data_IF_424725968808
#
_entry.id   IF_424725968808
#
_cell.length_a   1.000
_cell.length_b   1.000
_cell.length_c   1.000
_cell.angle_alpha   90.00
_cell.angle_beta   90.00
_cell.angle_gamma   90.00
#
_symmetry.space_group_name_H-M   'P 1'
#
loop_
_entity.id
_entity.type
_entity.pdbx_description
1 polymer ?
#
# COMPACT_ATOMS: atom_id res chain seq x y z
N UNK A 1 18.45 59.62 -13.31
CA UNK A 1 17.16 59.48 -13.85
C UNK A 1 16.96 58.01 -14.87
N UNK A 2 17.01 57.76 -14.50
CA UNK A 2 16.37 56.28 -13.54
C UNK A 2 14.70 56.65 -13.64
N UNK A 3 14.70 55.09 -14.19
CA UNK A 3 13.03 54.95 -14.38
C UNK A 3 12.91 53.16 -14.59
N UNK A 4 12.89 52.58 -13.38
CA UNK A 4 12.60 51.22 -12.83
C UNK A 4 10.93 50.63 -13.64
N UNK A 5 10.72 50.00 -14.43
CA UNK A 5 10.10 49.08 -14.69
C UNK A 5 9.67 47.68 -14.32
N UNK A 6 9.46 47.52 -13.02
CA UNK A 6 8.88 46.29 -12.94
C UNK A 6 7.93 46.23 -12.77
N UNK A 7 7.08 45.49 -13.71
CA UNK A 7 6.01 44.41 -14.37
C UNK A 7 5.26 43.90 -13.33
N UNK A 8 4.56 44.49 -12.05
CA UNK A 8 3.88 43.95 -11.31
C UNK A 8 2.79 42.84 -12.12
N UNK A 9 2.74 41.41 -12.18
CA UNK A 9 1.81 40.58 -12.53
C UNK A 9 0.63 40.54 -11.29
N UNK A 10 0.13 41.02 -10.57
CA UNK A 10 -1.07 40.53 -10.25
C UNK A 10 -2.33 39.52 -11.13
N UNK A 11 -2.26 38.72 -10.89
CA UNK A 11 -3.45 38.01 -11.25
C UNK A 11 -3.65 36.30 -11.40
N UNK A 12 -4.68 36.17 -10.04
CA UNK A 12 -5.01 35.06 -10.70
C UNK A 12 -4.40 33.30 -9.38
N UNK A 13 -4.94 33.77 -8.24
CA UNK A 13 -4.94 32.81 -7.25
C UNK A 13 -6.57 32.46 -7.72
N UNK A 14 -6.39 31.54 -8.19
CA UNK A 14 -8.05 30.14 -8.90
C UNK A 14 -7.83 29.35 -7.69
N UNK A 15 -8.49 29.24 -6.11
CA UNK A 15 -8.79 29.07 -5.59
C UNK A 15 -8.22 26.99 -5.05
N UNK A 16 -7.39 27.46 -4.27
CA UNK A 16 -6.75 25.90 -3.39
C UNK A 16 -7.78 26.14 -2.15
N UNK A 17 -9.22 25.44 -2.63
CA UNK A 17 -9.83 24.62 -2.05
C UNK A 17 -9.07 24.10 -0.68
N UNK A 18 -9.04 24.56 0.71
CA UNK A 18 -7.98 23.21 1.95
C UNK A 18 -8.89 22.64 1.86
N UNK A 19 -8.10 21.78 1.08
CA UNK A 19 -7.85 20.15 1.25
C UNK A 19 -7.17 20.26 2.94
N UNK A 20 -8.33 19.61 4.13
CA UNK A 20 -7.87 19.19 5.38
C UNK A 20 -6.48 18.90 5.13
N UNK A 21 -5.75 19.06 6.03
CA UNK A 21 -4.19 17.53 6.19
C UNK A 21 -4.85 16.59 6.99
N UNK A 22 -5.13 15.61 5.77
CA UNK A 22 -5.53 14.05 5.91
C UNK A 22 -4.09 13.51 6.64
N UNK A 23 -4.22 13.26 7.73
CA UNK A 23 -3.02 12.64 8.52
C UNK A 23 -3.01 11.00 7.20
N UNK A 24 -2.19 10.41 6.42
CA UNK A 24 -2.57 9.34 5.88
C UNK A 24 -1.01 8.20 6.19
N UNK A 25 -1.56 7.51 6.83
CA UNK A 25 -0.81 6.25 6.94
C UNK A 25 -0.08 4.88 6.10
N UNK A 26 0.33 4.97 6.46
CA UNK A 26 1.16 3.72 5.42
C UNK A 26 1.02 2.65 6.69
N UNK A 27 0.51 1.74 6.48
CA UNK A 27 0.59 0.18 7.31
C UNK A 27 1.30 -0.87 6.69
N UNK A 28 0.93 -0.96 5.69
CA UNK A 28 1.18 -1.90 5.05
C UNK A 28 1.46 -1.72 3.57
N UNK A 29 3.05 -2.53 2.86
CA UNK A 29 3.66 -2.69 1.61
C UNK A 29 4.08 -3.61 1.17
N UNK A 30 3.40 -4.24 0.20
CA UNK A 30 3.43 -5.82 -0.10
C UNK A 30 4.24 -5.44 -1.13
N UNK A 31 5.56 -6.13 -1.42
CA UNK A 31 6.11 -6.53 -2.93
C UNK A 31 6.56 -7.53 -3.24
N UNK A 32 6.89 -7.96 -4.78
CA UNK A 32 7.12 -9.06 -5.16
C UNK A 32 8.11 -9.14 -5.80
N UNK A 33 9.46 -9.71 -5.87
CA UNK A 33 10.17 -9.84 -6.26
C UNK A 33 10.90 -11.29 -6.90
N UNK A 34 11.44 -11.23 -8.10
CA UNK A 34 11.95 -12.50 -8.65
C UNK A 34 13.96 -12.98 -8.36
N UNK A 35 14.60 -13.94 -8.26
CA UNK A 35 15.62 -14.25 -7.71
C UNK A 35 16.44 -15.07 -9.03
N UNK A 36 15.04 -15.16 -9.89
CA UNK A 36 15.51 -16.12 -11.45
C UNK A 36 16.84 -17.22 -10.92
N UNK A 37 16.78 -18.01 -10.17
CA UNK A 37 17.11 -18.97 -9.89
C UNK A 37 16.37 -19.94 -9.28
N UNK A 38 16.73 -21.31 -8.95
CA UNK A 38 15.84 -22.42 -8.31
C UNK A 38 16.24 -22.42 -7.04
N UNK A 39 15.30 -22.27 -6.24
CA UNK A 39 15.92 -22.12 -4.75
C UNK A 39 15.41 -23.46 -3.62
N UNK A 40 16.70 -24.06 -3.67
CA UNK A 40 15.96 -25.35 -2.73
C UNK A 40 15.57 -24.97 -1.19
N UNK A 41 14.29 -25.21 -0.63
CA UNK A 41 13.39 -25.12 0.06
C UNK A 41 14.00 -25.75 1.36
N UNK A 42 14.20 -26.65 1.43
CA UNK A 42 14.30 -27.83 2.23
C UNK A 42 16.18 -27.55 2.57
N UNK A 43 17.34 -27.34 1.92
CA UNK A 43 18.47 -26.17 2.38
C UNK A 43 18.45 -24.68 2.83
N UNK A 44 17.89 -23.92 2.44
CA UNK A 44 17.15 -22.61 3.16
C UNK A 44 16.62 -23.21 4.23
N UNK A 45 15.73 -24.05 4.62
CA UNK A 45 14.91 -24.06 6.18
C UNK A 45 16.34 -24.94 7.30
N UNK A 46 17.47 -25.15 6.36
CA UNK A 46 18.25 -25.99 7.45
C UNK A 46 19.14 -25.09 7.88
N UNK A 47 19.90 -24.28 6.71
CA UNK A 47 20.91 -23.48 6.72
C UNK A 47 20.47 -21.51 7.17
N UNK A 48 19.20 -22.00 6.99
CA UNK A 48 18.10 -20.38 7.13
C UNK A 48 18.37 -20.23 8.54
N UNK A 49 18.27 -18.79 8.85
CA UNK A 49 18.06 -18.34 10.45
C UNK A 49 16.61 -17.52 10.47
N UNK A 50 15.41 -17.67 11.27
CA UNK A 50 14.41 -17.16 11.27
C UNK A 50 13.42 -17.22 9.99
N UNK A 51 13.77 -18.48 9.83
CA UNK A 51 13.07 -19.45 8.50
C UNK A 51 11.88 -20.21 9.16
N UNK A 52 10.49 -20.01 8.53
CA UNK A 52 9.73 -21.22 8.98
C UNK A 52 9.02 -21.88 7.36
N UNK A 53 9.94 -23.12 7.74
CA UNK A 53 9.54 -23.52 5.98
C UNK A 53 8.21 -24.67 6.49
N UNK A 54 7.37 -24.02 5.44
CA UNK A 54 6.04 -24.91 5.01
C UNK A 54 5.66 -25.77 3.50
N UNK A 55 5.68 -27.08 4.24
CA UNK A 55 5.99 -27.81 3.18
C UNK A 55 4.46 -27.89 2.21
N UNK A 56 3.28 -27.98 3.76
CA UNK A 56 1.94 -27.59 2.78
C UNK A 56 2.06 -27.27 1.76
N UNK A 57 2.26 -26.09 1.50
CA UNK A 57 1.96 -24.31 0.87
C UNK A 57 3.32 -24.48 0.19
N UNK A 58 4.04 -25.31 0.28
CA UNK A 58 5.43 -25.21 -0.82
C UNK A 58 6.17 -24.15 -0.70
N UNK A 59 6.23 -23.60 0.62
CA UNK A 59 7.15 -22.04 0.25
C UNK A 59 7.93 -21.88 2.18
N UNK A 60 8.91 -21.10 2.05
CA UNK A 60 10.27 -20.69 3.09
C UNK A 60 9.16 -19.52 3.39
N UNK A 61 8.89 -19.26 4.64
CA UNK A 61 8.52 -18.10 5.21
C UNK A 61 9.97 -17.43 6.17
N UNK A 62 10.68 -16.35 5.62
CA UNK A 62 12.08 -15.92 6.65
C UNK A 62 11.38 -14.64 7.27
N UNK A 63 11.42 -14.27 8.72
CA UNK A 63 11.41 -13.08 8.96
C UNK A 63 12.97 -12.31 9.14
N UNK A 64 12.67 -10.57 9.07
CA UNK A 64 13.98 -10.08 8.77
C UNK A 64 13.39 -9.14 10.13
N UNK A 65 14.59 -8.90 10.72
CA UNK A 65 14.13 -7.40 12.10
C UNK A 65 14.88 -6.22 11.93
N UNK A 66 15.02 -5.61 10.81
CA UNK A 66 15.09 -4.25 10.08
C UNK A 66 15.21 -4.19 8.81
N UNK A 67 14.35 -3.69 7.85
CA UNK A 67 13.18 -3.50 8.41
C UNK A 67 12.23 -4.69 9.40
N UNK A 68 11.02 -4.41 9.88
CA UNK A 68 10.72 -5.55 10.15
C UNK A 68 9.56 -6.01 9.27
N UNK A 69 9.93 -7.14 8.75
CA UNK A 69 9.51 -7.92 7.01
C UNK A 69 9.60 -9.27 7.34
N UNK A 70 8.45 -10.12 6.39
CA UNK A 70 7.96 -11.39 6.35
C UNK A 70 8.58 -11.23 5.06
N UNK A 71 9.52 -12.43 4.24
CA UNK A 71 9.31 -12.54 2.94
C UNK A 71 8.89 -14.44 2.89
N UNK A 72 8.01 -14.40 1.94
CA UNK A 72 7.67 -15.90 1.78
C UNK A 72 8.29 -16.16 0.04
N UNK A 73 9.01 -17.54 0.08
CA UNK A 73 10.00 -17.88 -1.16
C UNK A 73 9.81 -18.83 -1.64
N UNK A 74 9.38 -18.82 -2.83
CA UNK A 74 9.23 -20.23 -3.61
C UNK A 74 10.04 -20.38 -4.60
N UNK A 75 10.27 -22.18 -4.13
CA UNK A 75 11.05 -22.85 -4.90
C UNK A 75 11.80 -22.29 -6.33
N UNK A 76 10.33 -21.80 -7.24
CA UNK A 76 10.64 -20.92 -8.33
C UNK A 76 11.68 -19.76 -8.30
N UNK A 77 11.86 -19.49 -7.19
CA UNK A 77 12.61 -18.26 -7.23
C UNK A 77 11.81 -16.76 -7.05
N UNK A 78 11.21 -16.97 -7.01
CA UNK A 78 9.42 -16.04 -6.68
C UNK A 78 9.93 -15.92 -5.45
N UNK A 79 9.69 -14.56 -4.71
CA UNK A 79 9.43 -13.89 -3.63
C UNK A 79 8.81 -12.95 -3.71
N UNK A 80 7.77 -13.24 -2.30
CA UNK A 80 6.52 -11.75 -1.65
C UNK A 80 7.03 -11.87 -0.10
N UNK A 81 7.20 -10.45 -0.07
CA UNK A 81 8.00 -9.91 1.18
C UNK A 81 6.40 -8.79 1.66
N UNK A 82 6.41 -8.81 2.77
CA UNK A 82 5.33 -8.20 3.91
C UNK A 82 5.75 -7.63 4.87
N UNK A 83 5.03 -6.46 5.41
CA UNK A 83 5.41 -5.43 6.53
C UNK A 83 5.94 -4.41 6.71
N UNK A 84 6.33 -3.89 5.48
CA UNK A 84 6.90 -2.83 5.53
C UNK A 84 5.85 -1.81 5.29
N UNK A 85 6.45 -0.39 5.76
CA UNK A 85 5.97 0.43 6.11
C UNK A 85 6.01 1.87 5.53
N UNK A 86 7.31 1.57 4.28
CA UNK A 86 7.25 2.43 3.30
C UNK A 86 7.76 1.32 2.04
N UNK A 87 7.65 2.09 1.20
CA UNK A 87 8.35 1.76 -0.12
C UNK A 87 9.75 1.58 -0.38
N UNK A 88 10.45 2.40 0.54
CA UNK A 88 12.25 2.94 0.81
C UNK A 88 12.35 1.18 0.92
N UNK A 89 11.55 1.07 2.12
CA UNK A 89 12.19 -0.23 3.28
C UNK A 89 11.40 -1.25 2.71
N UNK A 90 10.37 -1.52 2.00
CA UNK A 90 10.28 -2.52 1.44
C UNK A 90 11.16 -2.69 -0.06
N UNK A 91 11.99 -2.06 -0.91
CA UNK A 91 12.95 -2.50 -1.33
C UNK A 91 14.32 -2.63 -1.10
N UNK A 92 14.40 -2.49 0.29
CA UNK A 92 16.07 -2.32 1.28
C UNK A 92 15.80 -3.93 1.70
N UNK A 93 14.39 -4.15 2.45
CA UNK A 93 14.23 -5.35 2.61
C UNK A 93 14.37 -6.59 1.69
N UNK A 94 14.27 -6.29 0.57
CA UNK A 94 14.00 -7.03 -0.77
C UNK A 94 15.49 -7.43 -1.22
N UNK A 95 15.94 -6.76 -1.21
CA UNK A 95 17.71 -6.78 -1.33
C UNK A 95 18.39 -7.38 -0.36
N UNK A 96 18.11 -7.03 1.22
CA UNK A 96 18.19 -8.09 2.05
C UNK A 96 18.57 -9.22 1.71
N UNK A 97 17.01 -9.57 1.67
CA UNK A 97 16.64 -11.22 1.39
C UNK A 97 17.54 -11.64 0.09
N UNK A 98 17.43 -11.09 -1.11
CA UNK A 98 18.56 -11.67 -1.84
C UNK A 98 20.44 -11.69 -1.47
N UNK A 99 20.45 -10.91 -0.61
CA UNK A 99 21.84 -10.92 -0.08
C UNK A 99 22.28 -11.92 0.97
N UNK A 100 21.25 -11.99 1.98
CA UNK A 100 21.08 -13.53 2.78
C UNK A 100 21.26 -14.85 1.93
N UNK A 101 19.90 -15.09 0.74
CA UNK A 101 20.02 -15.74 -0.31
C UNK A 101 21.67 -16.55 -1.44
N UNK A 102 22.05 -15.14 -0.78
CA UNK A 102 23.92 -14.92 -2.01
C UNK A 102 24.33 -15.32 -0.80
N UNK A 103 24.59 -15.22 0.37
CA UNK A 103 25.59 -15.84 1.45
C UNK A 103 25.18 -17.45 1.68
N UNK A 104 24.07 -17.63 1.15
CA UNK A 104 24.28 -19.40 1.48
C UNK A 104 24.58 -19.97 -0.13
N UNK A 105 24.87 -19.49 -0.86
CA UNK A 105 25.27 -19.68 -2.13
C UNK A 105 24.78 -19.99 -3.42
N UNK A 106 23.66 -19.25 -3.53
CA UNK A 106 22.32 -19.68 -4.37
C UNK A 106 22.94 -18.18 -5.31
N UNK A 107 23.03 -18.41 -6.13
CA UNK A 107 23.68 -17.80 -7.88
C UNK A 107 22.41 -16.65 -7.94
N UNK A 108 21.67 -15.82 -6.94
CA UNK A 108 20.24 -15.15 -7.37
C UNK A 108 20.88 -13.40 -7.96
N UNK A 109 19.94 -13.45 -8.59
CA UNK A 109 20.06 -12.10 -9.34
C UNK A 109 18.77 -11.10 -9.25
N UNK A 110 18.99 -10.18 -8.41
CA UNK A 110 17.30 -9.00 -7.78
C UNK A 110 16.65 -8.74 -9.42
N UNK A 111 15.61 -8.76 -10.02
CA UNK A 111 15.05 -8.62 -10.90
C UNK A 111 13.40 -8.88 -10.74
N UNK A 112 12.51 -8.34 -11.61
CA UNK A 112 11.39 -7.87 -11.70
C UNK A 112 10.54 -7.77 -10.35
N UNK A 113 11.37 -6.99 -9.36
CA UNK A 113 10.53 -6.32 -8.76
C UNK A 113 9.22 -5.02 -8.75
N UNK A 114 8.32 -5.50 -8.23
CA UNK A 114 7.41 -4.57 -8.05
C UNK A 114 6.57 -4.60 -7.37
N UNK A 115 5.87 -3.44 -6.49
CA UNK A 115 5.32 -3.40 -5.58
C UNK A 115 3.69 -3.89 -5.64
N UNK A 116 3.10 -4.71 -5.05
CA UNK A 116 1.59 -5.62 -5.30
C UNK A 116 0.71 -4.85 -4.77
N UNK A 117 1.14 -4.41 -2.90
CA UNK A 117 -0.35 -3.95 -2.88
C UNK A 117 -0.03 -2.80 -1.54
N UNK A 118 -0.10 -1.95 -1.70
CA UNK A 118 0.01 -0.86 -0.13
C UNK A 118 -1.75 -0.64 0.27
N UNK A 119 -1.35 -1.00 1.54
CA UNK A 119 -2.44 -0.81 2.64
C UNK A 119 -2.82 0.80 3.76
N UNK A 120 -3.17 1.57 3.27
CA UNK A 120 -2.89 3.24 3.66
C UNK A 120 -4.30 3.22 4.71
N UNK A 121 -4.05 3.75 5.75
CA UNK A 121 -5.01 4.33 6.50
C UNK A 121 -5.47 5.88 6.68
N UNK A 122 -6.42 6.32 6.78
CA UNK A 122 -6.71 8.10 6.81
C UNK A 122 -8.18 7.60 7.91
N UNK A 123 -8.08 8.92 8.89
CA UNK A 123 -9.05 8.83 9.84
C UNK A 123 -9.32 10.84 9.61
N UNK A 124 -11.04 10.78 9.16
CA UNK A 124 -11.42 11.78 8.74
C UNK A 124 -12.12 12.19 10.76
N UNK A 125 -12.04 13.90 10.71
CA UNK A 125 -12.50 14.47 12.22
C UNK A 125 -13.73 14.01 12.20
N UNK A 126 -14.76 13.38 11.09
CA UNK A 126 -16.06 13.47 11.19
C UNK A 126 -16.52 11.62 10.90
N UNK A 127 -17.75 11.40 11.49
CA UNK A 127 -18.54 10.04 11.38
C UNK A 127 -19.30 10.66 9.68
N UNK A 128 -19.44 9.29 9.12
CA UNK A 128 -19.82 9.09 7.73
C UNK A 128 -21.33 8.44 7.47
N UNK A 129 -22.01 8.71 6.76
CA UNK A 129 -23.44 7.71 7.12
C UNK A 129 -23.24 6.93 5.88
N UNK A 130 -22.63 6.32 6.16
CA UNK A 130 -22.42 4.82 4.74
C UNK A 130 -23.66 4.11 4.55
N UNK A 131 -24.97 4.22 4.89
CA UNK A 131 -25.87 3.51 3.99
C UNK A 131 -26.03 4.60 3.46
N UNK A 132 -26.36 5.78 3.37
CA UNK A 132 -26.73 7.06 2.05
C UNK A 132 -26.46 6.83 1.55
N UNK A 133 -24.27 7.28 1.41
CA UNK A 133 -22.90 7.12 0.67
C UNK A 133 -23.57 5.61 -0.35
N UNK A 134 -23.71 4.52 -0.03
CA UNK A 134 -24.06 3.20 -0.67
C UNK A 134 -24.95 3.17 -1.26
N UNK A 135 -25.86 3.56 -0.73
CA UNK A 135 -27.08 4.08 -2.00
C UNK A 135 -27.26 4.80 -3.07
N UNK A 136 -26.19 5.83 -2.88
CA UNK A 136 -26.32 6.79 -3.63
C UNK A 136 -25.11 6.20 -4.44
N UNK A 137 -24.08 6.18 -4.03
CA UNK A 137 -23.20 5.20 -5.49
C UNK A 137 -23.09 3.49 -5.15
N UNK A 138 -24.23 2.76 -5.52
CA UNK A 138 -24.48 1.47 -5.43
C UNK A 138 -23.80 1.09 -6.67
N UNK A 139 -23.02 1.34 -7.65
CA UNK A 139 -22.38 0.87 -8.62
C UNK A 139 -21.06 0.80 -8.51
N UNK A 140 -20.45 1.51 -7.64
CA UNK A 140 -19.04 1.56 -7.23
C UNK A 140 -18.84 1.04 -5.67
N UNK A 141 -20.06 0.91 -4.78
CA UNK A 141 -20.17 0.97 -3.63
C UNK A 141 -20.75 -0.55 -3.35
N UNK A 142 -20.18 -1.54 -2.50
CA UNK A 142 -21.34 -2.59 -1.87
C UNK A 142 -20.90 -2.18 -0.11
N UNK A 143 -22.31 -2.72 0.49
CA UNK A 143 -22.30 -2.22 1.69
C UNK A 143 -23.16 -3.51 2.38
N UNK A 144 -22.67 -4.33 2.99
CA UNK A 144 -23.45 -5.21 3.42
C UNK A 144 -23.43 -5.70 4.83
N UNK A 145 -23.97 -4.54 5.77
CA UNK A 145 -23.67 -4.57 7.35
C UNK A 145 -23.75 -6.13 7.89
N UNK A 146 -24.52 -6.73 7.01
CA UNK A 146 -24.66 -8.36 8.22
C UNK A 146 -23.56 -9.46 7.67
N UNK A 147 -22.57 -9.02 6.62
CA UNK A 147 -21.43 -9.18 6.66
C UNK A 147 -19.90 -8.96 7.23
N UNK A 148 -20.12 -7.11 7.02
CA UNK A 148 -19.16 -6.41 7.22
C UNK A 148 -19.59 -4.83 7.58
N UNK A 149 -19.17 -4.31 8.55
CA UNK A 149 -19.52 -3.09 9.01
C UNK A 149 -19.09 -2.32 8.42
N UNK A 150 -18.40 -2.10 7.81
CA UNK A 150 -17.66 -1.29 6.39
C UNK A 150 -18.20 -1.34 5.00
N UNK A 151 -18.18 -0.42 4.61
CA UNK A 151 -19.07 -0.29 2.62
C UNK A 151 -17.72 -0.11 1.99
N UNK A 152 -17.44 -1.02 1.33
CA UNK A 152 -16.32 -0.96 -0.10
C UNK A 152 -16.82 -0.55 -1.10
N UNK A 153 -16.17 0.62 -1.33
CA UNK A 153 -16.14 1.30 -2.46
C UNK A 153 -14.81 0.88 -3.20
N UNK A 154 -14.94 0.62 -4.42
CA UNK A 154 -14.16 0.88 -5.84
C UNK A 154 -14.06 1.26 -6.42
N UNK A 155 -12.90 2.11 -6.96
CA UNK A 155 -12.54 3.27 -8.37
C UNK A 155 -11.49 2.23 -8.92
N UNK A 156 -11.84 2.53 -10.46
CA UNK A 156 -11.07 2.32 -11.50
C UNK A 156 -10.19 3.04 -11.44
N UNK A 157 -10.04 4.91 -11.62
CA UNK A 157 -8.78 5.48 -12.12
C UNK A 157 -8.99 6.64 -10.77
N UNK A 158 -7.95 6.55 -9.82
CA UNK A 158 -6.86 5.81 -9.70
C UNK A 158 -7.38 3.90 -9.38
N UNK A 159 -6.81 3.43 -9.64
CA UNK A 159 -7.55 1.96 -9.23
C UNK A 159 -7.06 1.94 -7.81
N UNK A 160 -7.95 1.48 -7.46
CA UNK A 160 -8.22 0.90 -5.65
C UNK A 160 -9.35 1.00 -4.48
N UNK A 161 -9.27 0.33 -3.97
CA UNK A 161 -10.05 -0.07 -3.05
C UNK A 161 -10.50 0.58 -1.58
N UNK A 162 -11.28 0.91 -1.08
CA UNK A 162 -11.39 2.02 -0.22
C UNK A 162 -12.78 1.08 1.17
N UNK A 163 -12.57 0.81 1.81
CA UNK A 163 -13.52 0.51 2.60
C UNK A 163 -13.35 1.75 4.08
N UNK A 164 -14.75 1.87 3.75
CA UNK A 164 -15.14 3.34 4.44
C UNK A 164 -16.04 2.49 5.85
N UNK A 165 -15.69 3.22 7.08
CA UNK A 165 -16.49 2.61 8.51
C UNK A 165 -17.46 3.91 8.93
N UNK A 166 -18.38 3.62 9.74
CA UNK A 166 -19.24 4.78 10.04
C UNK A 166 -18.34 5.62 10.84
N UNK A 167 -17.24 5.40 11.59
CA UNK A 167 -16.61 6.46 12.43
C UNK A 167 -15.85 7.19 11.68
N UNK A 168 -15.85 7.38 10.22
CA UNK A 168 -15.01 8.30 10.14
C UNK A 168 -13.09 7.75 9.51
N UNK A 169 -12.71 6.63 9.97
CA UNK A 169 -12.10 5.44 9.51
C UNK A 169 -12.42 5.11 7.93
N UNK A 170 -10.98 5.53 7.37
CA UNK A 170 -10.90 4.62 6.14
C UNK A 170 -9.60 3.94 5.81
N UNK A 171 -9.90 2.92 5.07
CA UNK A 171 -8.75 1.53 5.13
C UNK A 171 -8.89 1.94 3.18
N UNK A 172 -7.53 1.97 2.75
CA UNK A 172 -7.60 2.23 1.95
C UNK A 172 -6.27 0.89 0.84
N UNK A 173 -6.68 0.59 -0.20
CA UNK A 173 -5.88 -0.84 -0.64
C UNK A 173 -5.29 -0.67 -2.56
N UNK A 174 -4.27 -0.10 -2.58
CA UNK A 174 -4.03 0.20 -3.93
C UNK A 174 -2.85 -0.34 -4.47
N UNK A 175 -2.88 -0.31 -6.19
CA UNK A 175 -0.76 -0.68 -6.19
C UNK A 175 0.17 -0.07 -5.91
N UNK A 176 0.33 1.07 -5.80
CA UNK A 176 1.12 2.19 -5.15
C UNK A 176 0.67 3.28 -4.01
N UNK A 177 1.40 3.75 -3.65
CA UNK A 177 1.47 4.47 -2.40
C UNK A 177 0.67 6.01 -2.95
N UNK A 178 1.26 6.30 -4.40
CA UNK A 178 0.91 7.45 -4.85
C UNK A 178 -0.91 7.58 -5.28
N UNK A 179 -1.11 5.91 -5.31
CA UNK A 179 -3.09 5.96 -5.71
C UNK A 179 -3.86 5.82 -4.55
N UNK A 180 -2.92 5.72 -3.09
CA UNK A 180 -3.45 5.59 -1.90
C UNK A 180 -3.60 7.15 -1.82
N UNK A 181 -2.76 8.12 -2.18
CA UNK A 181 -3.27 9.57 -1.98
C UNK A 181 -4.26 10.21 -2.97
N UNK A 182 -4.17 9.94 -3.95
CA UNK A 182 -4.92 9.99 -5.54
C UNK A 182 -6.33 9.75 -4.96
N UNK A 183 -6.49 8.63 -4.62
CA UNK A 183 -7.94 7.79 -4.03
C UNK A 183 -9.13 8.29 -2.28
N UNK A 184 -7.66 9.14 -1.99
CA UNK A 184 -7.85 9.85 -0.48
C UNK A 184 -8.28 11.65 -1.30
N UNK A 185 -7.98 11.96 -1.89
CA UNK A 185 -8.42 13.18 -2.36
C UNK A 185 -9.68 13.11 -3.41
N UNK A 186 -9.94 11.99 -4.06
CA UNK A 186 -10.57 11.48 -4.85
C UNK A 186 -12.28 11.03 -3.76
N UNK A 187 -12.08 10.56 -2.60
CA UNK A 187 -13.17 10.19 -2.09
C UNK A 187 -13.49 11.63 -0.61
N UNK A 188 -12.69 12.06 -0.38
CA UNK A 188 -12.74 13.28 0.14
C UNK A 188 -14.16 14.12 0.11
N UNK A 189 -14.19 14.76 -0.69
CA UNK A 189 -15.06 15.33 -1.17
C UNK A 189 -16.62 15.05 -1.17
N UNK A 190 -16.40 13.48 -1.81
CA UNK A 190 -17.90 12.68 -2.07
C UNK A 190 -18.39 12.39 -0.35
N UNK A 191 -17.58 11.83 0.63
CA UNK A 191 -17.63 11.34 1.41
C UNK A 191 -18.24 13.08 2.53
N UNK A 192 -17.63 13.80 2.26
CA UNK A 192 -18.19 15.23 3.37
C UNK A 192 -19.74 15.71 2.87
N UNK A 193 -20.34 15.22 2.04
CA UNK A 193 -21.77 15.54 1.98
C UNK A 193 -22.54 14.60 2.80
N UNK A 194 -21.94 13.66 3.27
CA UNK A 194 -22.84 12.84 3.95
C UNK A 194 -21.87 12.63 5.37
N UNK A 195 -21.53 13.44 6.34
CA UNK A 195 -20.88 13.78 7.22
C UNK A 195 -22.00 13.70 8.20
N UNK A 196 -21.87 13.41 9.61
CA UNK A 196 -22.99 12.97 10.66
C UNK A 196 -22.88 14.35 11.32
#
# INVERSE_FOLDING_TARGET
EEKEEEEEEEGGEEGCLDAPILDIVINNVVCSFSTRCHLNLKRIAREGNHVIYKPENGMVSMKLRKPYTTANIWSSGSITATGSTSEVDAKIAARRYCRILQKMGFRVRFGRYRVVNVLGTCSLPFGIRISQFAQDHHKQCSYEPELHPGATYTMMEPRATLKLFTTGSITVTAPRVENVKLAINHIWPLVFKYRM
#
